data_IF_979071528366
#
_entry.id   IF_979071528366
#
_cell.length_a   1.000
_cell.length_b   1.000
_cell.length_c   1.000
_cell.angle_alpha   90.00
_cell.angle_beta   90.00
_cell.angle_gamma   90.00
#
_symmetry.space_group_name_H-M   'P 1'
#
loop_
_entity.id
_entity.type
_entity.pdbx_description
1 polymer ?
#
# COMPACT_ATOMS: atom_id res chain seq x y z
N UNK A 1 7.27 42.74 -22.27
CA UNK A 1 8.99 41.31 -22.91
C UNK A 1 8.00 40.55 -21.84
N UNK A 2 7.21 39.53 -22.12
CA UNK A 2 6.27 38.64 -21.22
C UNK A 2 7.47 38.13 -21.22
N UNK A 3 7.75 37.55 -19.48
CA UNK A 3 8.76 36.17 -19.41
C UNK A 3 7.98 35.24 -19.43
N UNK A 4 8.18 34.78 -20.04
CA UNK A 4 7.11 33.38 -19.90
C UNK A 4 7.72 32.14 -18.88
N UNK A 5 7.00 32.08 -17.63
CA UNK A 5 7.31 31.56 -16.70
C UNK A 5 6.95 30.16 -17.02
N UNK A 6 7.97 29.12 -17.62
CA UNK A 6 8.17 27.70 -17.95
C UNK A 6 7.52 27.22 -16.47
N UNK A 7 6.11 26.67 -16.63
CA UNK A 7 5.72 26.12 -15.36
C UNK A 7 6.30 24.74 -15.57
N UNK A 8 7.19 24.15 -14.38
CA UNK A 8 7.07 23.08 -14.34
C UNK A 8 6.19 22.14 -13.83
N UNK A 9 6.02 20.79 -14.99
CA UNK A 9 5.12 19.86 -14.99
C UNK A 9 5.56 18.80 -14.53
N UNK A 10 5.53 19.02 -12.92
CA UNK A 10 5.51 16.99 -12.02
C UNK A 10 4.61 16.59 -12.78
N UNK A 11 5.40 15.62 -13.31
CA UNK A 11 4.86 14.02 -13.62
C UNK A 11 5.08 13.25 -12.50
N UNK A 12 3.70 12.44 -12.71
CA UNK A 12 3.88 11.34 -11.73
C UNK A 12 4.46 10.04 -12.19
N UNK A 13 4.89 8.78 -11.93
CA UNK A 13 5.44 7.96 -12.56
C UNK A 13 4.64 6.92 -11.54
N UNK A 14 3.66 6.00 -11.61
CA UNK A 14 3.30 4.66 -10.97
C UNK A 14 4.72 3.56 -10.74
N UNK A 15 4.99 3.50 -9.52
CA UNK A 15 5.70 2.83 -9.02
C UNK A 15 5.26 1.65 -8.77
N UNK A 16 5.16 0.31 -9.35
CA UNK A 16 4.63 -0.86 -8.97
C UNK A 16 5.31 -1.95 -8.24
N UNK A 17 5.44 -2.97 -6.89
CA UNK A 17 6.54 -3.67 -6.61
C UNK A 17 5.39 -4.45 -5.63
N UNK A 18 6.42 -5.52 -5.71
CA UNK A 18 5.91 -6.59 -4.89
C UNK A 18 6.56 -6.65 -3.19
N UNK A 19 5.41 -6.11 -2.69
CA UNK A 19 5.54 -6.37 -1.06
C UNK A 19 5.30 -7.12 -0.38
N UNK A 20 4.79 -7.96 -1.17
CA UNK A 20 4.68 -9.68 -0.24
C UNK A 20 4.80 -10.61 -1.39
N UNK A 21 5.40 -11.14 -2.08
CA UNK A 21 5.53 -11.96 -2.98
C UNK A 21 4.47 -12.96 -2.88
N UNK A 22 4.60 -13.64 -2.07
CA UNK A 22 4.12 -15.07 -1.16
C UNK A 22 4.23 -15.34 0.01
N UNK A 23 3.02 -15.30 0.89
CA UNK A 23 3.15 -15.55 2.56
C UNK A 23 2.36 -16.50 2.56
N UNK A 24 2.32 -17.46 3.12
CA UNK A 24 1.26 -18.20 4.18
C UNK A 24 0.98 -17.85 5.23
N UNK A 25 -0.29 -17.39 5.56
CA UNK A 25 -0.83 -17.07 6.48
C UNK A 25 -1.57 -17.62 7.79
N UNK A 26 -0.66 -18.71 8.83
CA UNK A 26 -1.80 -19.59 9.49
C UNK A 26 -2.68 -18.91 10.00
N UNK A 27 -3.78 -20.10 10.10
CA UNK A 27 -4.79 -19.95 10.83
C UNK A 27 -5.03 -19.03 11.91
N UNK A 28 -5.06 -17.98 12.13
CA UNK A 28 -5.58 -16.88 13.47
C UNK A 28 -4.13 -15.94 13.46
N UNK A 29 -3.37 -16.50 12.62
CA UNK A 29 -1.90 -15.45 12.40
C UNK A 29 -2.16 -14.24 12.13
N UNK A 30 -1.15 -13.04 12.82
CA UNK A 30 -1.10 -11.63 12.36
C UNK A 30 0.45 -11.54 12.01
N UNK A 31 0.69 -11.08 10.92
CA UNK A 31 1.85 -10.67 10.38
C UNK A 31 1.63 -8.86 9.65
N UNK A 32 3.04 -8.47 10.08
CA UNK A 32 3.19 -6.92 8.65
C UNK A 32 4.02 -7.01 7.98
N UNK A 33 4.06 -5.83 7.09
CA UNK A 33 4.92 -5.64 6.31
C UNK A 33 5.99 -4.86 6.97
N UNK A 34 7.37 -4.52 6.43
CA UNK A 34 8.06 -3.84 6.63
C UNK A 34 7.61 -2.27 6.24
N UNK A 35 8.06 -1.50 7.11
CA UNK A 35 7.54 0.05 6.78
C UNK A 35 8.23 0.41 5.73
N UNK A 36 6.83 1.09 4.71
CA UNK A 36 7.00 2.10 3.16
C UNK A 36 6.96 3.47 3.95
N UNK A 37 7.63 4.61 2.63
CA UNK A 37 7.93 6.05 2.64
C UNK A 37 6.84 6.17 1.33
N UNK A 38 6.06 6.82 1.47
CA UNK A 38 5.25 7.66 0.51
C UNK A 38 6.04 8.90 -0.04
N UNK A 39 6.23 9.38 -1.24
CA UNK A 39 6.53 10.52 -1.33
C UNK A 39 5.48 11.84 -2.00
N UNK A 40 4.16 10.73 -2.87
CA UNK A 40 2.79 11.13 -3.08
C UNK A 40 1.88 10.50 -1.98
N UNK A 41 1.02 10.92 -1.51
CA UNK A 41 0.29 10.10 -0.25
C UNK A 41 -0.81 9.85 -1.15
N UNK A 42 -1.23 8.98 -1.94
CA UNK A 42 -1.74 8.65 -2.91
C UNK A 42 -1.58 6.54 -3.19
N UNK A 43 -2.07 5.84 -3.02
CA UNK A 43 -1.61 4.15 -3.06
C UNK A 43 -2.25 3.67 -3.59
N UNK A 44 -2.01 2.20 -4.07
CA UNK A 44 -2.81 1.21 -4.12
C UNK A 44 -1.83 0.20 -4.23
N UNK A 45 -3.15 -0.94 -3.71
CA UNK A 45 -2.54 -1.94 -3.62
C UNK A 45 -3.93 -3.45 -4.17
N UNK A 46 -2.60 -4.64 -4.60
CA UNK A 46 -3.15 -5.48 -5.18
C UNK A 46 -2.91 -7.02 -4.72
N UNK A 47 -4.04 -7.05 -3.79
CA UNK A 47 -4.33 -8.38 -3.13
C UNK A 47 -4.60 -9.65 -3.78
N UNK A 48 -3.80 -10.55 -3.75
CA UNK A 48 -4.25 -11.96 -4.00
C UNK A 48 -4.18 -12.76 -2.70
N UNK A 49 -5.56 -13.45 -2.64
CA UNK A 49 -5.66 -14.42 -1.46
C UNK A 49 -6.42 -15.67 -1.78
N UNK A 50 -5.68 -16.85 -1.36
CA UNK A 50 -6.96 -18.36 -1.56
C UNK A 50 -7.43 -18.02 -0.07
N UNK A 51 -8.38 -17.23 0.19
CA UNK A 51 -8.77 -17.23 1.67
C UNK A 51 -9.49 -15.94 2.33
N UNK A 52 -10.01 -15.71 3.47
CA UNK A 52 -10.33 -14.96 3.99
C UNK A 52 -9.11 -14.05 4.65
N UNK A 53 -8.87 -12.74 4.49
CA UNK A 53 -7.75 -11.88 5.33
C UNK A 53 -8.54 -10.77 5.68
N UNK A 54 -8.13 -10.12 6.77
CA UNK A 54 -8.04 -8.68 6.78
C UNK A 54 -7.30 -7.86 6.75
N UNK A 55 -7.24 -6.88 5.80
CA UNK A 55 -6.17 -6.35 5.82
C UNK A 55 -6.12 -4.67 6.13
N UNK A 56 -5.32 -4.08 6.94
CA UNK A 56 -5.28 -3.15 7.32
C UNK A 56 -4.05 -2.25 7.12
N UNK A 57 -3.89 -0.86 6.42
CA UNK A 57 -3.19 -0.01 6.24
C UNK A 57 -2.52 0.91 7.47
N UNK A 58 -1.83 0.61 8.28
CA UNK A 58 -1.34 1.31 9.64
C UNK A 58 -0.23 2.81 9.01
N UNK A 59 -0.26 4.12 9.75
CA UNK A 59 0.17 4.97 9.59
C UNK A 59 0.90 5.28 10.63
N UNK A 60 2.34 5.88 10.71
CA UNK A 60 2.58 6.40 11.62
C UNK A 60 2.60 7.92 11.77
N UNK A 61 2.52 8.43 12.84
CA UNK A 61 2.19 9.80 13.08
C UNK A 61 3.30 10.42 13.92
N UNK A 62 4.06 9.95 14.03
CA UNK A 62 5.63 10.38 14.80
C UNK A 62 5.92 9.78 15.84
N UNK A 63 4.88 9.00 16.59
CA UNK A 63 4.63 8.62 18.10
C UNK A 63 4.40 6.78 17.93
N UNK A 64 3.40 6.61 16.70
CA UNK A 64 3.00 5.43 16.86
C UNK A 64 2.43 5.03 15.91
N UNK A 65 2.40 4.12 15.79
CA UNK A 65 1.64 3.23 14.46
C UNK A 65 0.02 3.18 14.85
N UNK A 66 -1.05 3.63 13.76
CA UNK A 66 -2.68 3.95 14.44
C UNK A 66 -3.17 3.40 12.76
N UNK A 67 -4.65 2.35 12.61
CA UNK A 67 -4.58 2.15 11.94
C UNK A 67 -5.75 3.11 11.15
N UNK A 68 -5.08 2.94 9.79
CA UNK A 68 -5.82 4.51 9.23
C UNK A 68 -7.16 3.83 8.52
N UNK A 69 -6.82 3.08 7.64
CA UNK A 69 -7.88 2.10 7.27
C UNK A 69 -8.08 0.85 6.90
N UNK A 70 -8.75 -0.13 7.07
CA UNK A 70 -8.99 -1.25 6.99
C UNK A 70 -10.13 -2.49 5.99
N UNK A 71 -10.06 -3.31 5.07
CA UNK A 71 -10.65 -4.06 4.70
C UNK A 71 -10.56 -5.33 4.56
N UNK A 72 -11.81 -6.08 4.62
CA UNK A 72 -12.10 -7.56 4.96
C UNK A 72 -11.35 -8.19 3.14
N UNK A 73 -10.11 -8.84 3.01
CA UNK A 73 -10.03 -9.28 1.91
C UNK A 73 -10.81 -10.52 1.09
N UNK A 74 -11.54 -10.92 0.54
CA UNK A 74 -11.99 -12.65 0.05
C UNK A 74 -11.01 -12.95 -1.03
N UNK A 75 -10.90 -14.43 -0.80
CA UNK A 75 -10.75 -15.08 -1.93
C UNK A 75 -10.99 -14.66 -3.35
N UNK A 76 -9.32 -14.34 -3.45
CA UNK A 76 -9.57 -13.88 -5.66
C UNK A 76 -8.27 -12.91 -5.61
N UNK A 77 -8.87 -11.63 -6.19
CA UNK A 77 -8.01 -10.52 -6.52
C UNK A 77 -8.69 -9.38 -5.79
N UNK A 78 -8.39 -8.65 -5.05
CA UNK A 78 -8.71 -7.53 -4.89
C UNK A 78 -7.76 -6.16 -4.87
N UNK A 79 -8.38 -5.37 -5.28
CA UNK A 79 -7.77 -3.58 -5.53
C UNK A 79 -7.95 -3.05 -4.65
N UNK A 80 -7.49 -2.32 -3.66
CA UNK A 80 -7.03 -1.24 -2.55
C UNK A 80 -6.79 -0.32 -2.35
N UNK A 81 -7.45 1.36 -2.98
CA UNK A 81 -6.76 2.74 -3.05
C UNK A 81 -7.16 3.19 -1.50
N UNK A 82 -6.38 3.88 -1.55
CA UNK A 82 -5.74 4.72 -0.05
C UNK A 82 -5.14 6.37 0.10
N UNK A 83 -5.79 6.95 0.94
CA UNK A 83 -4.91 8.21 0.35
C UNK A 83 -4.30 8.42 2.04
N UNK A 84 -3.44 8.47 1.92
CA UNK A 84 -2.13 8.48 3.03
C UNK A 84 -2.34 10.05 3.77
N UNK A 85 -2.28 9.74 5.39
CA UNK A 85 -2.29 10.92 5.86
C UNK A 85 -0.88 11.49 6.22
N UNK A 86 -0.19 10.09 7.02
CA UNK A 86 1.15 10.06 6.75
C UNK A 86 2.35 9.38 5.98
N UNK A 87 3.60 10.18 5.86
CA UNK A 87 4.07 9.48 4.85
C UNK A 87 4.86 7.91 4.97
N UNK A 88 4.76 7.84 6.20
CA UNK A 88 5.48 6.49 6.67
C UNK A 88 4.34 5.53 7.05
N UNK A 89 4.43 4.27 6.31
CA UNK A 89 2.72 3.17 6.39
C UNK A 89 3.07 1.83 6.31
N UNK A 90 2.63 1.09 6.75
CA UNK A 90 3.15 -0.46 6.69
C UNK A 90 1.51 -1.11 6.30
N UNK A 91 1.54 -2.41 6.17
CA UNK A 91 0.38 -3.09 5.77
C UNK A 91 0.24 -3.92 6.84
N UNK A 92 -0.68 -4.38 7.98
CA UNK A 92 -1.31 -5.86 8.93
C UNK A 92 -2.16 -6.45 8.32
N UNK A 93 -1.62 -7.73 7.95
CA UNK A 93 -2.46 -8.93 7.97
C UNK A 93 -2.97 -9.66 8.66
N UNK A 94 -4.57 -9.97 8.59
CA UNK A 94 -4.89 -11.02 9.77
C UNK A 94 -5.79 -12.29 9.40
N UNK A 95 -5.35 -13.15 9.20
CA UNK A 95 -6.59 -14.32 9.02
C UNK A 95 -7.04 -14.63 10.19
N UNK A 96 -8.01 -14.12 10.63
CA UNK A 96 -8.95 -14.87 11.54
C UNK A 96 -9.61 -15.88 11.16
N UNK A 97 -9.75 -16.54 9.67
CA UNK A 97 -9.97 -18.51 9.36
C UNK A 97 -9.54 -19.28 10.04
N UNK A 98 -10.24 -19.96 10.20
CA UNK A 98 -9.74 -21.56 10.67
C UNK A 98 -9.02 -22.26 9.69
N UNK A 99 -8.64 -21.91 8.66
CA UNK A 99 -8.07 -22.01 7.89
C UNK A 99 -6.77 -21.59 7.22
N UNK A 100 -5.40 -22.01 6.83
CA UNK A 100 -4.14 -20.82 5.92
C UNK A 100 -4.68 -20.35 5.24
N UNK A 101 -4.24 -19.26 5.01
CA UNK A 101 -4.60 -18.18 3.72
C UNK A 101 -3.19 -18.44 2.45
N UNK A 102 -3.34 -18.27 1.87
CA UNK A 102 -1.75 -17.62 0.97
C UNK A 102 -1.76 -16.46 0.04
N UNK A 103 -1.36 -15.37 0.78
CA UNK A 103 -1.26 -14.07 0.11
C UNK A 103 -0.40 -13.57 -0.65
N UNK A 104 -0.16 -12.71 -1.67
CA UNK A 104 0.89 -12.09 -2.69
C UNK A 104 -0.34 -10.54 -2.27
N UNK A 105 0.81 -9.36 -2.48
CA UNK A 105 0.48 -7.99 -2.53
C UNK A 105 1.68 -7.38 -3.27
N UNK A 106 0.92 -6.86 -4.18
CA UNK A 106 1.84 -5.60 -5.35
C UNK A 106 1.50 -4.13 -4.55
N UNK A 107 2.19 -2.96 -4.46
CA UNK A 107 1.72 -1.62 -4.12
C UNK A 107 2.33 -0.83 -5.35
N UNK A 108 1.55 -0.28 -5.39
CA UNK A 108 1.64 1.26 -6.56
C UNK A 108 2.18 1.93 -5.47
N UNK A 109 3.30 2.63 -5.82
CA UNK A 109 3.80 3.91 -4.74
C UNK A 109 4.41 5.35 -5.85
N UNK A 110 3.03 6.02 -6.17
CA UNK A 110 3.52 7.00 -7.70
C UNK A 110 4.52 8.03 -7.37
N UNK A 111 6.07 8.38 -7.32
CA UNK A 111 6.44 9.18 -7.15
C UNK A 111 7.04 10.02 -8.13
N UNK A 112 7.86 11.59 -7.68
CA UNK A 112 7.47 12.93 -9.09
C UNK A 112 8.82 12.52 -9.65
N UNK A 113 8.26 12.67 -11.10
CA UNK A 113 9.61 12.77 -12.10
C UNK A 113 9.45 14.07 -12.51
N UNK A 114 11.04 14.88 -12.56
CA UNK A 114 11.03 15.90 -13.14
C UNK A 114 11.29 15.51 -14.87
N UNK A 115 10.29 16.10 -16.04
CA UNK A 115 10.60 16.19 -17.01
C UNK A 115 10.99 17.09 -17.97
N UNK A 116 12.28 16.87 -18.06
CA UNK A 116 13.35 18.21 -18.84
C UNK A 116 12.64 18.36 -20.18
N UNK A 117 12.03 19.09 -20.71
CA UNK A 117 11.70 20.02 -22.51
C UNK A 117 12.20 19.79 -23.05
#
# INVERSE_FOLDING_TARGET
MDEYVKKKVECFRPQVFALIERMTLAAGAIATSDPLEADIMDTAFSIRSTGTVDAAIEEFDGEQWQVADSMEVLEGDTVWHHTLKNAQFRLRLENKSERDAVVSINVNLPCAVEVED
#
